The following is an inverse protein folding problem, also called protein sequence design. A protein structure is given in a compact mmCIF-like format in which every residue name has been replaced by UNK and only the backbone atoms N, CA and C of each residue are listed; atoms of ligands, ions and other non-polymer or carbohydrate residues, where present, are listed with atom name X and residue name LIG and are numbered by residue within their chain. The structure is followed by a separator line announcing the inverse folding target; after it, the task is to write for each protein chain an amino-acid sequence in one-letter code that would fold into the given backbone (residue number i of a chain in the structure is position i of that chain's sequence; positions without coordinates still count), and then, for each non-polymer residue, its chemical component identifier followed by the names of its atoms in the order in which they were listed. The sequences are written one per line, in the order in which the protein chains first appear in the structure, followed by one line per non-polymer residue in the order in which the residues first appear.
data_IF_975180952442
#
_entry.id   IF_975180952442
#
_cell.length_a   1.000
_cell.length_b   1.000
_cell.length_c   1.000
_cell.angle_alpha   90.00
_cell.angle_beta   90.00
_cell.angle_gamma   90.00
#
_symmetry.space_group_name_H-M   'P 1'
#
loop_
_entity.id
_entity.type
_entity.pdbx_description
1 polymer ?
#
# COMPACT_ATOMS: atom_id res chain seq x y z
N UNK A 1 -27.68 -22.37 -15.58
CA UNK A 1 -26.65 -21.50 -15.10
C UNK A 1 -27.23 -19.95 -14.99
N UNK A 2 -27.37 -19.46 -13.79
CA UNK A 2 -28.68 -18.26 -14.18
C UNK A 2 -27.41 -17.01 -14.28
N UNK A 3 -27.92 -16.31 -14.59
CA UNK A 3 -27.34 -15.01 -14.23
C UNK A 3 -27.59 -14.25 -13.13
N UNK A 4 -26.59 -14.24 -12.00
CA UNK A 4 -27.20 -13.68 -10.98
C UNK A 4 -27.38 -12.11 -11.06
N UNK A 5 -28.92 -11.71 -11.15
CA UNK A 5 -29.26 -10.53 -11.79
C UNK A 5 -28.32 -9.72 -10.71
N UNK A 6 -27.17 -8.52 -10.87
CA UNK A 6 -26.62 -7.78 -10.64
C UNK A 6 -27.65 -6.42 -9.84
N UNK A 7 -28.11 -7.14 -8.13
CA UNK A 7 -29.25 -6.11 -7.65
C UNK A 7 -28.80 -4.65 -7.57
N UNK A 8 -29.52 -3.89 -8.29
CA UNK A 8 -28.65 -2.51 -8.39
C UNK A 8 -30.15 -1.84 -7.12
N UNK A 9 -29.87 -1.82 -6.16
CA UNK A 9 -30.71 -1.02 -5.12
C UNK A 9 -31.29 0.31 -5.66
N UNK A 10 -32.68 0.40 -5.69
CA UNK A 10 -33.59 1.53 -6.43
C UNK A 10 -33.21 3.17 -5.44
N UNK A 11 -33.15 2.53 -4.13
CA UNK A 11 -32.67 3.46 -3.01
C UNK A 11 -30.69 3.66 -2.93
N UNK A 12 -30.73 5.04 -3.08
CA UNK A 12 -29.17 5.16 -3.04
C UNK A 12 -28.49 5.18 -1.68
N UNK A 13 -29.17 5.40 -1.19
CA UNK A 13 -28.78 5.06 0.66
C UNK A 13 -28.21 3.70 0.96
N UNK A 14 -28.72 2.71 0.14
CA UNK A 14 -28.22 1.19 0.05
C UNK A 14 -26.56 0.80 -0.06
N UNK A 15 -26.18 1.72 -0.64
CA UNK A 15 -24.96 2.03 -1.31
C UNK A 15 -23.40 2.69 -0.33
N UNK A 16 -24.35 2.88 0.74
CA UNK A 16 -23.66 3.55 1.81
C UNK A 16 -22.47 2.84 2.24
N UNK A 17 -23.11 1.30 3.09
CA UNK A 17 -22.39 0.48 3.40
C UNK A 17 -20.90 0.32 2.68
N UNK A 18 -21.35 -0.28 1.42
CA UNK A 18 -20.18 -0.39 -0.02
C UNK A 18 -19.23 0.15 0.33
N UNK A 19 -19.35 1.80 0.05
CA UNK A 19 -18.81 3.11 -0.10
C UNK A 19 -17.72 3.15 1.10
N UNK A 20 -18.61 3.01 2.14
CA UNK A 20 -17.83 3.20 3.58
C UNK A 20 -16.35 2.14 3.84
N UNK A 21 -16.92 0.74 2.90
CA UNK A 21 -15.87 -0.16 3.22
C UNK A 21 -14.59 -0.12 1.77
N UNK A 22 -15.01 0.23 0.67
CA UNK A 22 -14.12 0.76 -0.20
C UNK A 22 -13.38 1.94 0.18
N UNK A 23 -13.96 2.66 1.03
CA UNK A 23 -13.01 4.16 1.67
C UNK A 23 -12.00 3.45 2.59
N UNK A 24 -12.20 2.46 3.51
CA UNK A 24 -11.35 1.75 4.39
C UNK A 24 -10.72 1.18 3.86
N UNK A 25 -10.55 0.18 3.12
CA UNK A 25 -9.87 -0.43 2.22
C UNK A 25 -9.14 0.56 1.32
N UNK A 26 -9.46 1.44 0.75
CA UNK A 26 -8.43 2.29 -0.23
C UNK A 26 -7.60 3.34 1.03
N UNK A 27 -7.79 3.73 2.15
CA UNK A 27 -7.15 4.49 2.91
C UNK A 27 -5.96 3.48 3.58
N UNK A 28 -6.37 2.18 4.26
CA UNK A 28 -5.50 1.18 4.22
C UNK A 28 -4.48 0.64 3.14
N UNK A 29 -4.84 0.25 1.69
CA UNK A 29 -3.90 0.46 1.02
C UNK A 29 -2.72 1.62 0.76
N UNK A 30 -3.21 2.94 0.85
CA UNK A 30 -2.62 3.90 1.13
C UNK A 30 -1.27 4.11 2.47
N UNK A 31 -1.90 3.79 3.48
CA UNK A 31 -1.06 3.50 4.72
C UNK A 31 0.01 2.92 4.40
N UNK A 32 -0.41 1.38 4.12
CA UNK A 32 0.51 0.47 3.58
C UNK A 32 1.70 0.53 2.52
N UNK A 33 1.23 0.85 2.05
CA UNK A 33 1.83 1.45 0.69
C UNK A 33 2.99 2.91 1.04
N UNK A 34 2.04 3.49 2.01
CA UNK A 34 3.50 4.55 2.53
C UNK A 34 4.24 4.15 3.42
N UNK A 35 3.80 3.38 4.81
CA UNK A 35 4.81 2.76 5.97
C UNK A 35 6.05 1.57 4.87
N UNK A 36 5.67 1.27 3.91
CA UNK A 36 6.91 0.10 2.76
C UNK A 36 7.33 0.88 1.93
N UNK A 37 6.98 1.89 1.26
CA UNK A 37 8.25 3.08 0.87
C UNK A 37 9.00 3.87 2.17
N UNK A 38 8.67 3.98 3.07
CA UNK A 38 9.38 4.63 3.90
C UNK A 38 10.31 3.52 4.18
N UNK A 39 9.77 2.35 4.83
CA UNK A 39 10.85 1.18 5.46
C UNK A 39 11.61 1.20 4.33
N UNK A 40 11.40 1.13 3.44
CA UNK A 40 12.51 0.38 1.99
C UNK A 40 13.56 1.86 2.17
N UNK A 41 13.04 2.78 1.77
CA UNK A 41 13.92 3.83 1.62
C UNK A 41 15.15 3.85 3.05
N UNK A 42 14.67 3.64 4.47
CA UNK A 42 15.34 3.58 5.32
C UNK A 42 16.41 1.66 5.29
N UNK A 43 16.25 1.19 4.59
CA UNK A 43 16.99 -0.33 4.54
C UNK A 43 17.70 0.29 2.84
N UNK A 44 17.50 0.79 1.98
CA UNK A 44 18.44 1.40 1.04
C UNK A 44 19.34 2.06 1.79
N UNK A 45 19.54 3.21 2.54
CA UNK A 45 20.13 4.24 2.49
C UNK A 45 21.22 3.51 3.51
N UNK A 46 20.72 2.42 4.63
CA UNK A 46 21.60 2.03 5.25
C UNK A 46 22.63 0.86 4.18
N UNK A 47 22.20 0.39 3.73
CA UNK A 47 22.95 -0.79 2.25
C UNK A 47 24.25 0.45 1.84
N UNK A 48 23.55 1.52 1.09
CA UNK A 48 24.35 2.14 0.25
C UNK A 48 25.53 2.68 1.75
N UNK A 49 25.34 3.21 3.02
CA UNK A 49 26.69 3.45 4.10
C UNK A 49 27.30 1.87 4.35
N UNK A 50 26.74 0.93 4.31
CA UNK A 50 27.54 -0.58 4.49
C UNK A 50 28.23 -0.30 3.42
N UNK A 51 27.56 -0.44 2.05
CA UNK A 51 28.85 -0.50 0.88
C UNK A 51 29.90 0.81 1.08
N UNK A 52 29.84 1.79 0.85
CA UNK A 52 30.62 2.86 0.97
C UNK A 52 31.69 3.18 1.89
N UNK A 53 31.05 2.24 3.25
CA UNK A 53 32.39 2.01 4.07
C UNK A 53 33.23 0.78 3.47
N UNK A 54 32.95 -0.13 3.17
CA UNK A 54 33.66 -1.72 2.50
C UNK A 54 34.62 -1.26 1.41
N UNK A 55 34.16 -0.23 0.29
CA UNK A 55 35.09 0.32 -0.53
C UNK A 55 35.94 1.13 -0.18
N UNK A 56 35.80 2.38 0.80
CA UNK A 56 37.10 2.85 1.67
C UNK A 56 38.09 2.32 2.55
N UNK A 57 37.49 1.07 2.94
CA UNK A 57 38.23 0.07 3.79
C UNK A 57 39.42 -0.69 2.84
N UNK A 58 39.07 -0.77 1.55
CA UNK A 58 39.54 -1.78 0.61
C UNK A 58 40.81 -0.79 -0.69
N UNK A 59 40.48 0.72 -0.03
CA UNK A 59 41.66 1.80 -1.17
C UNK A 59 42.44 2.07 -0.19
N UNK A 60 42.29 1.61 1.34
CA UNK A 60 43.66 1.57 2.41
C UNK A 60 44.53 0.79 2.93
#
# INVERSE_FOLDING_TARGET
MGMEFLYFPEDKTEYIPAIIVLIIFAIGAGVVMYFFIKHSKKEADKTDEHYQQNIDKREE
#
